data_IF_111478683559
#
_entry.id   IF_111478683559
#
_cell.length_a   1.000
_cell.length_b   1.000
_cell.length_c   1.000
_cell.angle_alpha   90.00
_cell.angle_beta   90.00
_cell.angle_gamma   90.00
#
_symmetry.space_group_name_H-M   'P 1'
#
loop_
_entity.id
_entity.type
_entity.pdbx_description
1 polymer ?
#
# COMPACT_ATOMS: atom_id res chain seq x y z
N UNK A 1 34.47 9.92 -59.67
CA UNK A 1 34.89 10.48 -58.62
C UNK A 1 33.96 11.99 -58.78
N UNK A 2 33.37 12.46 -57.61
CA UNK A 2 32.56 11.77 -56.39
C UNK A 2 31.17 12.69 -56.60
N UNK A 3 29.87 12.24 -56.40
CA UNK A 3 29.67 12.26 -54.47
C UNK A 3 28.35 11.68 -54.40
N UNK A 4 28.75 10.82 -53.09
CA UNK A 4 27.77 9.55 -52.70
C UNK A 4 27.68 10.78 -51.43
N UNK A 5 26.34 11.69 -51.56
CA UNK A 5 26.30 11.94 -50.29
C UNK A 5 25.49 11.08 -49.38
N UNK A 6 26.00 10.96 -48.24
CA UNK A 6 25.68 9.74 -46.99
C UNK A 6 24.80 10.77 -46.37
N UNK A 7 23.66 10.64 -45.75
CA UNK A 7 22.68 11.19 -45.28
C UNK A 7 23.16 10.62 -43.48
N UNK A 8 23.66 10.92 -42.69
CA UNK A 8 23.50 10.77 -41.60
C UNK A 8 22.29 10.91 -40.67
N UNK A 9 21.61 9.68 -40.58
CA UNK A 9 20.51 9.60 -39.75
C UNK A 9 20.85 9.24 -38.22
N UNK A 10 20.65 10.41 -37.53
CA UNK A 10 20.62 10.18 -36.25
C UNK A 10 19.24 9.71 -35.28
N UNK A 11 19.94 8.95 -34.81
CA UNK A 11 18.98 7.51 -34.25
C UNK A 11 18.61 8.77 -32.72
N UNK A 12 17.91 9.07 -33.04
CA UNK A 12 16.98 9.51 -31.80
C UNK A 12 16.31 8.26 -30.71
N UNK A 13 16.99 8.30 -29.64
CA UNK A 13 16.24 7.43 -28.63
C UNK A 13 15.11 8.09 -27.79
N UNK A 14 14.34 7.27 -27.95
CA UNK A 14 13.00 7.51 -27.80
C UNK A 14 12.98 7.03 -26.41
N UNK A 15 13.19 7.78 -25.17
CA UNK A 15 12.97 7.29 -23.64
C UNK A 15 11.54 7.14 -23.59
N UNK A 16 10.83 5.56 -22.96
CA UNK A 16 10.06 5.52 -23.07
C UNK A 16 9.70 5.85 -21.45
N UNK A 17 8.57 7.18 -22.07
CA UNK A 17 8.03 7.69 -20.54
C UNK A 17 7.02 6.82 -20.23
N UNK A 18 7.45 6.36 -18.36
CA UNK A 18 6.04 5.12 -17.88
C UNK A 18 4.90 5.93 -18.22
N UNK A 19 4.21 4.74 -18.60
CA UNK A 19 2.70 4.51 -18.89
C UNK A 19 2.37 5.01 -17.11
N UNK A 20 1.54 6.15 -16.84
CA UNK A 20 1.03 6.76 -15.78
C UNK A 20 0.25 5.49 -15.92
N UNK A 21 -0.22 4.94 -14.30
CA UNK A 21 -1.34 4.15 -13.83
C UNK A 21 -2.53 5.00 -14.08
N UNK A 22 -3.51 4.21 -14.26
CA UNK A 22 -4.89 4.51 -13.96
C UNK A 22 -5.89 4.74 -12.88
N UNK A 23 -5.02 4.46 -11.72
CA UNK A 23 -5.16 4.76 -10.20
C UNK A 23 -4.47 6.10 -10.24
N UNK A 24 -5.13 6.78 -8.62
CA UNK A 24 -4.37 8.17 -7.96
C UNK A 24 -3.78 7.70 -6.71
N UNK A 25 -4.34 6.74 -6.40
CA UNK A 25 -3.45 5.94 -5.18
C UNK A 25 -3.16 4.60 -4.76
N UNK A 26 -1.96 3.93 -4.65
CA UNK A 26 -2.09 2.81 -4.40
C UNK A 26 -2.34 2.85 -2.86
N UNK A 27 -3.64 1.88 -1.64
CA UNK A 27 -3.29 1.80 -1.20
C UNK A 27 -3.20 0.74 -0.35
N UNK A 28 -2.03 0.67 0.74
CA UNK A 28 -1.43 -0.57 1.22
C UNK A 28 -1.93 -1.32 2.31
N UNK A 29 -3.09 -2.03 2.65
CA UNK A 29 -3.38 -2.09 3.87
C UNK A 29 -3.24 -4.28 4.26
N UNK A 30 -3.73 -3.79 5.50
CA UNK A 30 -3.81 -5.44 5.95
C UNK A 30 -5.06 -6.08 6.07
N UNK A 31 -4.81 -7.58 5.28
CA UNK A 31 -5.92 -7.51 4.97
C UNK A 31 -6.55 -8.73 6.13
N UNK A 32 -5.54 -9.58 7.04
CA UNK A 32 -6.08 -10.03 7.82
C UNK A 32 -6.46 -8.95 9.58
N UNK A 33 -6.29 -7.73 9.25
CA UNK A 33 -7.03 -6.78 10.65
C UNK A 33 -8.33 -6.51 10.08
N UNK A 34 -8.89 -6.94 10.55
CA UNK A 34 -11.12 -7.07 10.52
C UNK A 34 -11.73 -5.22 10.12
N UNK A 35 -10.69 -4.50 11.35
CA UNK A 35 -11.05 -3.04 10.91
C UNK A 35 -10.45 -2.35 9.77
N UNK A 36 -9.38 -2.96 9.64
CA UNK A 36 -8.62 -2.42 8.13
C UNK A 36 -9.46 -2.52 6.79
N UNK A 37 -9.68 -3.95 6.55
CA UNK A 37 -10.92 -4.71 6.20
C UNK A 37 -12.18 -4.07 5.34
N UNK A 38 -12.80 -3.78 7.14
CA UNK A 38 -13.59 -2.99 7.01
C UNK A 38 -14.09 -1.45 6.57
N UNK A 39 -12.56 -0.93 6.84
CA UNK A 39 -12.60 0.54 5.94
C UNK A 39 -12.63 0.42 4.35
N UNK A 40 -11.52 -0.42 4.08
CA UNK A 40 -11.22 -1.01 2.53
C UNK A 40 -12.40 -1.14 1.85
N UNK A 41 -13.44 -2.12 2.41
CA UNK A 41 -15.02 -1.87 1.95
C UNK A 41 -15.79 -0.98 1.73
N UNK A 42 -15.42 -0.12 2.63
CA UNK A 42 -16.33 0.98 2.69
C UNK A 42 -15.94 2.14 1.54
N UNK A 43 -14.10 2.01 1.42
CA UNK A 43 -13.23 2.84 0.30
C UNK A 43 -13.61 2.10 -0.49
N UNK A 44 -13.99 0.89 -1.23
CA UNK A 44 -14.28 -0.10 -2.20
C UNK A 44 -15.63 0.74 -3.05
N UNK A 45 -16.57 0.59 -1.85
CA UNK A 45 -18.29 1.34 -2.47
C UNK A 45 -18.11 2.16 -2.70
N UNK A 46 -17.78 3.41 -2.09
CA UNK A 46 -17.40 4.97 -2.66
C UNK A 46 -16.40 5.29 -3.73
N UNK A 47 -15.72 4.10 -4.03
CA UNK A 47 -14.61 4.11 -5.30
C UNK A 47 -15.64 4.16 -6.40
N UNK A 48 -16.63 3.03 -6.58
CA UNK A 48 -17.78 2.79 -6.89
C UNK A 48 -16.90 2.45 -8.56
N UNK A 49 -16.27 1.24 -8.79
CA UNK A 49 -15.81 1.09 -9.98
C UNK A 49 -14.67 1.78 -10.19
N UNK A 50 -14.50 3.36 -10.67
CA UNK A 50 -13.92 4.20 -10.75
C UNK A 50 -12.31 3.78 -10.89
N UNK A 51 -11.89 2.79 -10.28
CA UNK A 51 -10.45 2.86 -9.85
C UNK A 51 -9.35 3.63 -9.42
N UNK A 52 -9.96 4.89 -8.80
CA UNK A 52 -9.18 5.38 -8.11
C UNK A 52 -8.20 5.76 -7.42
N UNK A 53 -8.45 4.48 -6.46
CA UNK A 53 -7.65 4.02 -5.90
C UNK A 53 -7.30 2.52 -5.98
N UNK A 54 -6.22 2.20 -6.41
CA UNK A 54 -5.58 0.38 -6.16
C UNK A 54 -5.79 0.21 -4.65
N UNK A 55 -6.26 -1.07 -4.26
CA UNK A 55 -5.53 -1.66 -3.09
C UNK A 55 -5.18 -2.93 -3.05
N UNK A 56 -3.92 -2.64 -2.30
CA UNK A 56 -2.82 -3.60 -2.22
C UNK A 56 -2.89 -4.37 -0.81
N UNK A 57 -3.20 -5.40 -0.94
CA UNK A 57 -3.29 -6.56 0.33
C UNK A 57 -2.09 -6.80 0.85
N UNK A 58 -1.11 -6.66 2.12
CA UNK A 58 -0.33 -6.86 2.38
C UNK A 58 -0.21 -7.89 2.61
N UNK A 59 -0.47 -9.11 3.38
CA UNK A 59 -1.40 -9.83 3.98
C UNK A 59 -0.78 -11.03 2.97
N UNK A 60 -0.95 -10.79 1.31
CA UNK A 60 -1.08 -11.66 0.57
C UNK A 60 0.58 -12.26 0.20
N UNK A 61 1.06 -13.79 0.15
CA UNK A 61 2.04 -14.22 0.16
C UNK A 61 3.14 -13.91 -0.98
N UNK A 62 2.48 -12.63 -1.91
CA UNK A 62 2.89 -12.57 -3.37
C UNK A 62 3.05 -11.07 -3.25
N UNK A 63 2.88 -10.00 -2.36
CA UNK A 63 3.42 -8.67 -1.54
C UNK A 63 4.71 -8.51 -1.93
N UNK A 64 5.29 -7.80 -2.57
CA UNK A 64 6.76 -7.30 -3.16
C UNK A 64 6.81 -6.03 -3.08
N UNK A 65 7.94 -5.47 -1.86
CA UNK A 65 8.19 -4.30 -1.97
C UNK A 65 9.01 -3.12 -3.47
N UNK A 66 9.17 -3.65 -4.13
CA UNK A 66 10.13 -3.71 -5.06
C UNK A 66 8.45 -2.96 -5.97
N UNK A 67 6.96 -3.63 -6.10
CA UNK A 67 6.48 -3.02 -6.56
C UNK A 67 5.03 -2.18 -6.02
N UNK A 68 5.89 -1.73 -4.89
CA UNK A 68 5.06 -0.77 -3.85
C UNK A 68 5.86 0.56 -3.09
N UNK A 69 6.81 0.67 -3.90
CA UNK A 69 6.95 2.07 -3.61
C UNK A 69 8.02 1.89 -2.38
N UNK A 70 9.06 0.17 -2.42
CA UNK A 70 10.15 0.11 -1.49
C UNK A 70 9.47 -0.21 0.25
N UNK A 71 8.26 -0.17 -0.09
CA UNK A 71 7.67 -0.18 1.49
C UNK A 71 7.53 -1.63 1.52
N UNK A 72 8.93 -2.61 2.68
CA UNK A 72 8.38 -3.74 3.31
C UNK A 72 7.28 -4.26 3.89
N UNK A 73 7.09 -5.72 4.16
CA UNK A 73 6.44 -5.87 4.88
C UNK A 73 6.13 -5.67 6.30
N UNK A 74 6.98 -5.65 6.85
CA UNK A 74 7.20 -5.00 8.52
C UNK A 74 6.81 -4.06 8.48
N UNK A 75 7.43 -2.87 7.59
CA UNK A 75 7.40 -1.86 7.72
C UNK A 75 5.91 -0.92 7.57
N UNK A 76 5.42 -2.02 6.81
CA UNK A 76 3.96 -1.94 6.23
C UNK A 76 2.88 -2.53 7.09
N UNK A 77 3.21 -3.75 8.26
CA UNK A 77 2.42 -3.78 8.77
C UNK A 77 2.31 -2.45 10.35
N UNK A 78 3.40 -2.25 10.31
CA UNK A 78 3.73 -0.83 11.65
C UNK A 78 2.99 -0.06 11.20
N UNK A 79 2.54 0.83 10.28
CA UNK A 79 1.82 2.19 9.66
C UNK A 79 1.16 1.93 8.40
N UNK A 80 -0.14 2.26 8.61
CA UNK A 80 -0.86 2.38 6.78
C UNK A 80 -0.25 3.42 6.58
N UNK A 81 0.47 2.71 4.85
CA UNK A 81 0.80 3.57 4.14
C UNK A 81 -0.22 3.64 2.68
N UNK A 82 0.08 4.05 1.82
CA UNK A 82 0.30 4.79 0.29
C UNK A 82 1.27 5.12 -0.63
N UNK A 83 0.99 4.93 -2.00
CA UNK A 83 2.35 5.12 -2.66
C UNK A 83 1.23 5.82 -4.02
N UNK A 84 2.04 6.95 -4.71
CA UNK A 84 1.41 7.73 -5.17
C UNK A 84 1.74 7.24 -6.87
N UNK A 85 1.20 8.21 -7.79
CA UNK A 85 1.75 7.63 -9.35
C UNK A 85 3.51 7.77 -9.53
N UNK A 86 3.60 8.65 -8.64
CA UNK A 86 5.02 8.92 -8.82
C UNK A 86 6.21 8.22 -8.44
N UNK A 87 5.83 7.28 -7.68
CA UNK A 87 6.39 6.82 -6.46
C UNK A 87 6.92 7.38 -5.04
N UNK A 88 5.85 8.22 -4.86
CA UNK A 88 6.03 8.70 -3.21
C UNK A 88 5.11 7.67 -2.40
N UNK A 89 5.84 7.89 -1.24
CA UNK A 89 5.49 6.95 -0.18
C UNK A 89 4.70 8.07 0.63
N UNK A 90 3.54 8.23 1.21
CA UNK A 90 2.75 8.54 2.21
C UNK A 90 2.68 7.37 3.06
N UNK A 91 2.04 8.00 4.34
CA UNK A 91 1.74 7.27 5.77
C UNK A 91 0.91 7.88 6.71
N UNK A 92 0.16 6.90 7.44
CA UNK A 92 -0.31 7.74 8.72
C UNK A 92 -1.58 8.17 8.07
N UNK A 93 -2.32 9.39 8.98
CA UNK A 93 -3.56 9.78 9.10
C UNK A 93 -3.24 10.71 7.58
N UNK A 94 -2.23 10.73 6.95
CA UNK A 94 -1.81 11.75 5.37
C UNK A 94 -2.64 10.54 4.47
N UNK A 95 -2.84 9.86 4.49
CA UNK A 95 -3.07 8.19 3.68
C UNK A 95 -4.78 8.43 3.81
N UNK A 96 -5.55 8.57 4.79
CA UNK A 96 -6.90 8.98 4.87
C UNK A 96 -7.29 9.59 4.03
N UNK A 97 -6.63 10.95 4.20
CA UNK A 97 -7.33 12.42 4.10
C UNK A 97 -6.85 12.18 2.66
N UNK A 98 -5.96 11.49 1.90
CA UNK A 98 -5.89 11.55 0.23
C UNK A 98 -6.73 11.08 -0.23
N UNK A 99 -6.77 9.66 0.42
CA UNK A 99 -8.37 8.47 -0.10
C UNK A 99 -8.89 9.45 0.03
N UNK A 100 -9.48 9.76 1.02
CA UNK A 100 -10.76 10.53 1.21
C UNK A 100 -11.05 11.78 0.07
N UNK A 101 -10.29 12.10 -0.11
CA UNK A 101 -10.08 13.98 -0.88
C UNK A 101 -10.34 13.01 -2.23
N UNK A 102 -9.34 12.26 -2.81
CA UNK A 102 -9.65 11.31 -4.34
C UNK A 102 -10.74 11.06 -4.82
N UNK A 103 -11.63 10.53 -3.37
CA UNK A 103 -12.94 9.80 -3.15
C UNK A 103 -13.96 11.01 -3.57
N UNK A 104 -13.43 12.21 -2.93
CA UNK A 104 -14.60 13.29 -2.99
C UNK A 104 -15.35 13.45 -1.64
N UNK A 105 -14.93 13.11 -0.88
CA UNK A 105 -14.91 12.72 0.86
C UNK A 105 -14.30 14.01 1.41
N UNK A 106 -13.20 14.91 0.45
CA UNK A 106 -12.22 15.61 1.59
C UNK A 106 -12.94 16.68 2.49
N UNK A 107 -14.16 16.52 2.22
CA UNK A 107 -14.82 17.74 3.62
C UNK A 107 -14.95 17.00 4.58
N UNK A 108 -14.74 15.93 5.16
CA UNK A 108 -14.42 15.00 6.19
C UNK A 108 -13.40 15.49 7.00
N UNK A 109 -12.44 15.73 6.11
CA UNK A 109 -10.73 15.84 7.24
C UNK A 109 -10.68 17.55 6.79
N UNK A 110 -11.76 18.18 6.10
CA UNK A 110 -11.27 20.07 6.50
C UNK A 110 -11.67 20.08 7.38
N UNK A 111 -12.34 19.48 8.86
CA UNK A 111 -12.24 19.59 9.97
C UNK A 111 -10.83 19.63 11.00
N UNK A 112 -10.00 18.55 10.01
CA UNK A 112 -8.67 18.34 11.18
C UNK A 112 -7.60 19.14 10.48
N UNK A 113 -7.64 20.26 9.97
CA UNK A 113 -6.42 20.84 8.99
C UNK A 113 -5.61 22.32 10.35
N UNK A 114 -6.70 22.02 11.31
CA UNK A 114 -6.44 22.77 12.56
C UNK A 114 -5.05 22.38 12.90
N UNK A 115 -3.87 23.03 13.29
CA UNK A 115 -2.84 22.39 13.51
C UNK A 115 -2.54 21.74 15.48
N UNK A 116 -4.21 21.93 16.14
CA UNK A 116 -4.12 21.22 17.40
C UNK A 116 -5.38 19.69 16.99
N UNK A 117 -5.98 20.09 16.15
CA UNK A 117 -6.91 18.56 15.95
C UNK A 117 -6.08 17.93 15.05
N UNK A 118 -5.33 18.46 14.00
CA UNK A 118 -4.33 17.53 13.50
C UNK A 118 -3.43 16.78 14.64
N UNK A 119 -2.75 17.19 15.21
CA UNK A 119 -1.81 16.83 16.10
C UNK A 119 -2.92 15.45 17.18
N UNK A 120 -3.54 16.23 17.44
CA UNK A 120 -4.43 15.08 18.52
C UNK A 120 -4.52 13.79 17.45
N UNK A 121 -5.42 14.09 16.30
CA UNK A 121 -5.44 13.01 15.04
C UNK A 121 -4.47 11.94 15.34
N UNK A 122 -3.54 12.47 15.15
CA UNK A 122 -1.96 11.59 14.64
C UNK A 122 -1.41 11.05 15.99
N UNK A 123 -1.45 11.74 16.97
CA UNK A 123 -1.49 10.55 17.87
C UNK A 123 -1.88 9.79 18.34
N UNK A 124 -3.49 10.06 18.48
CA UNK A 124 -4.60 8.46 18.43
C UNK A 124 -3.62 7.34 17.66
N UNK A 125 -4.14 8.01 16.10
CA UNK A 125 -3.81 7.41 15.37
C UNK A 125 -2.46 6.48 15.22
N UNK A 126 -1.66 6.81 15.87
CA UNK A 126 -0.17 6.03 16.70
C UNK A 126 -0.34 5.45 17.10
N UNK A 127 -1.08 5.54 18.61
CA UNK A 127 -1.60 4.59 19.42
C UNK A 127 -2.52 3.41 19.34
N UNK A 128 -3.27 3.63 18.37
CA UNK A 128 -4.00 2.57 17.81
C UNK A 128 -3.12 1.82 16.98
N UNK A 129 -2.09 2.71 16.16
CA UNK A 129 -1.70 1.48 15.16
C UNK A 129 -0.65 0.57 15.74
N UNK A 130 -0.24 0.80 16.89
CA UNK A 130 0.65 0.17 17.85
C UNK A 130 -0.10 -0.77 18.83
N UNK A 131 -1.06 -0.44 19.01
CA UNK A 131 -2.07 -1.49 19.55
C UNK A 131 -2.81 -2.46 19.06
N UNK A 132 -3.21 -2.29 17.63
CA UNK A 132 -4.40 -2.76 16.46
C UNK A 132 -4.05 -4.33 16.89
N UNK A 133 -2.97 -4.99 16.76
CA UNK A 133 -3.17 -5.95 16.88
C UNK A 133 -3.67 -6.98 17.63
N UNK A 134 -2.72 -6.55 19.25
CA UNK A 134 -3.23 -6.35 20.48
C UNK A 134 -5.18 -6.57 20.60
N UNK A 135 -5.64 -5.03 20.15
CA UNK A 135 -6.74 -5.38 19.97
C UNK A 135 -7.59 -5.79 18.80
N UNK A 136 -7.49 -6.35 18.11
CA UNK A 136 -8.19 -7.29 16.97
C UNK A 136 -7.93 -8.71 17.22
N UNK A 137 -7.08 -9.33 18.27
CA UNK A 137 -6.88 -10.87 18.84
C UNK A 137 -6.17 -11.09 17.85
N UNK A 138 -4.77 -10.16 17.39
CA UNK A 138 -3.99 -10.85 16.14
C UNK A 138 -2.72 -11.49 17.00
N UNK A 139 -1.85 -12.22 16.83
CA UNK A 139 -0.19 -12.23 17.12
C UNK A 139 0.25 -11.05 17.26
N UNK A 140 1.20 -11.35 18.11
CA UNK A 140 2.50 -9.80 17.56
C UNK A 140 3.34 -10.16 16.45
N UNK A 141 3.80 -8.80 16.28
CA UNK A 141 4.61 -8.31 14.81
C UNK A 141 5.53 -9.86 14.68
N UNK A 142 5.90 -10.56 15.42
CA UNK A 142 7.47 -11.41 15.52
C UNK A 142 7.39 -12.87 14.90
N UNK A 143 5.45 -12.93 15.52
CA UNK A 143 4.65 -14.45 15.46
C UNK A 143 4.53 -14.16 13.81
N UNK A 144 3.80 -13.33 13.44
CA UNK A 144 3.50 -12.73 12.13
C UNK A 144 4.05 -12.84 11.44
N UNK A 145 5.61 -12.29 11.08
CA UNK A 145 6.98 -12.68 10.68
C UNK A 145 7.03 -13.86 10.39
N UNK A 146 7.37 -14.54 11.28
CA UNK A 146 7.76 -16.00 11.33
C UNK A 146 6.75 -16.68 10.14
N UNK A 147 5.66 -16.83 11.21
CA UNK A 147 4.48 -17.42 10.26
C UNK A 147 4.56 -17.15 8.79
N UNK A 148 4.57 -15.78 8.22
CA UNK A 148 4.82 -15.57 6.61
C UNK A 148 6.00 -16.24 6.03
N UNK A 149 7.23 -15.85 6.93
CA UNK A 149 8.37 -16.67 6.32
C UNK A 149 8.52 -18.46 6.04
N UNK A 150 7.72 -18.84 7.15
CA UNK A 150 7.13 -20.30 6.78
C UNK A 150 6.46 -20.62 5.62
N UNK A 151 5.33 -19.62 5.55
CA UNK A 151 4.23 -19.95 4.33
C UNK A 151 5.16 -19.60 3.30
N UNK A 152 5.78 -18.63 2.87
CA UNK A 152 6.64 -18.44 1.87
C UNK A 152 7.54 -19.49 1.43
N UNK A 153 8.44 -19.87 2.57
CA UNK A 153 8.91 -21.33 2.29
C UNK A 153 8.81 -22.66 1.84
N UNK A 154 7.62 -22.60 2.30
CA UNK A 154 6.41 -23.89 1.90
C UNK A 154 5.74 -23.68 0.47
N UNK A 155 5.51 -22.38 0.13
CA UNK A 155 4.67 -22.66 -1.38
C UNK A 155 6.16 -22.53 -2.55
N UNK A 156 7.36 -21.94 -1.91
CA UNK A 156 8.32 -22.37 -2.33
C UNK A 156 8.96 -23.70 -2.96
N UNK A 157 8.67 -24.57 -2.16
CA UNK A 157 9.40 -25.78 -2.01
C UNK A 157 8.59 -27.16 -1.89
N UNK A 158 7.18 -26.70 -1.90
CA UNK A 158 5.85 -27.36 -1.92
C UNK A 158 5.98 -28.96 -1.28
N UNK A 159 6.64 -28.77 -0.05
CA UNK A 159 6.85 -29.71 0.72
C UNK A 159 6.47 -29.50 2.97
N UNK A 160 5.84 -28.42 2.72
CA UNK A 160 4.90 -28.53 4.58
C UNK A 160 3.45 -28.83 4.52
N UNK A 161 3.79 -29.33 5.42
CA UNK A 161 2.33 -29.50 6.46
C UNK A 161 1.87 -28.70 7.21
N UNK A 162 1.41 -27.51 7.13
CA UNK A 162 1.22 -26.87 7.85
C UNK A 162 -0.01 -27.42 8.95
N UNK A 163 0.50 -28.03 10.02
CA UNK A 163 0.04 -28.80 11.23
C UNK A 163 -1.20 -27.66 11.89
N UNK A 164 -2.51 -28.03 11.71
CA UNK A 164 -3.26 -26.97 12.12
C UNK A 164 -3.14 -27.62 13.67
N UNK A 165 -2.50 -27.21 14.21
CA UNK A 165 -2.22 -26.82 15.93
C UNK A 165 -2.03 -26.00 16.53
N UNK A 166 -3.78 -25.40 17.11
CA UNK A 166 -3.91 -24.38 17.76
C UNK A 166 -5.60 -24.47 18.24
N UNK A 167 -5.39 -24.95 18.98
CA UNK A 167 -7.07 -24.78 19.62
C UNK A 167 -7.98 -23.65 19.96
#
# INVERSE_FOLDING_TARGET
MPSSNTQLHESVEVATVPEQPSWQIKLLYDGECPLCVREVNFLRKRDAGRRKVAFVDIAEDDYTPSSHGGVDFETAMGRIHAVLPDGTVIKNVEVFRRVYEILGMGWIYAATKLPVIGWIVDTLYEIWADWRLALTGRPDLATIMSDRQKRIECNTTGRCRLNDDDD
#
